data_IF_048044409749
#
_entry.id   IF_048044409749
#
_cell.length_a   1.000
_cell.length_b   1.000
_cell.length_c   1.000
_cell.angle_alpha   90.00
_cell.angle_beta   90.00
_cell.angle_gamma   90.00
#
_symmetry.space_group_name_H-M   'P 1'
#
loop_
_entity.id
_entity.type
_entity.pdbx_description
1 polymer ?
#
# COMPACT_ATOMS: atom_id res chain seq x y z
N UNK A 1 18.07 27.60 -31.58
CA UNK A 1 18.14 25.99 -30.97
C UNK A 1 19.57 26.28 -30.01
N UNK A 2 20.65 27.30 -29.92
CA UNK A 2 21.79 27.65 -29.18
C UNK A 2 21.57 27.49 -27.62
N UNK A 3 20.40 28.10 -27.36
CA UNK A 3 20.12 27.74 -25.52
C UNK A 3 19.96 26.30 -24.92
N UNK A 4 18.84 25.42 -25.62
CA UNK A 4 18.82 24.29 -24.91
C UNK A 4 20.33 23.61 -25.24
N UNK A 5 21.15 23.68 -26.48
CA UNK A 5 22.26 22.81 -26.34
C UNK A 5 23.29 23.13 -25.27
N UNK A 6 23.17 24.74 -25.29
CA UNK A 6 24.16 25.43 -23.82
C UNK A 6 23.42 24.72 -22.74
N UNK A 7 22.45 24.74 -22.27
CA UNK A 7 22.06 24.59 -20.93
C UNK A 7 22.19 22.81 -21.21
N UNK A 8 21.96 22.12 -21.79
CA UNK A 8 22.67 20.54 -21.80
C UNK A 8 23.82 20.21 -21.74
N UNK A 9 24.83 21.11 -22.21
CA UNK A 9 26.19 20.84 -22.23
C UNK A 9 26.75 21.32 -21.17
N UNK A 10 25.98 22.58 -20.45
CA UNK A 10 26.38 22.74 -19.36
C UNK A 10 26.37 22.20 -18.06
N UNK A 11 24.64 21.13 -18.38
CA UNK A 11 24.35 20.81 -17.17
C UNK A 11 25.49 19.23 -17.27
N UNK A 12 25.81 18.48 -18.59
CA UNK A 12 26.69 17.33 -18.95
C UNK A 12 27.90 17.91 -17.78
N UNK A 13 28.83 18.83 -18.01
CA UNK A 13 29.59 19.80 -17.57
C UNK A 13 29.85 19.74 -15.44
N UNK A 14 28.57 19.99 -15.47
CA UNK A 14 28.20 20.04 -14.01
C UNK A 14 28.40 18.90 -13.31
N UNK A 15 27.83 18.13 -14.02
CA UNK A 15 27.63 16.77 -14.01
C UNK A 15 28.86 15.78 -13.79
N UNK A 16 29.94 16.17 -14.43
CA UNK A 16 31.23 15.68 -15.04
C UNK A 16 32.28 16.38 -13.44
N UNK A 17 32.22 17.82 -13.44
CA UNK A 17 33.06 18.27 -12.24
C UNK A 17 32.85 18.33 -10.99
N UNK A 18 31.14 18.02 -10.71
CA UNK A 18 30.60 17.40 -9.07
C UNK A 18 30.09 16.03 -9.32
N UNK A 19 31.00 15.22 -10.22
CA UNK A 19 30.13 13.83 -10.21
C UNK A 19 30.45 13.23 -9.08
N UNK A 20 31.24 13.16 -7.78
CA UNK A 20 30.95 12.45 -6.55
C UNK A 20 29.75 13.39 -6.07
N UNK A 21 29.58 14.08 -5.75
CA UNK A 21 28.21 14.68 -5.10
C UNK A 21 26.84 14.11 -5.88
N UNK A 22 26.94 14.41 -6.84
CA UNK A 22 26.00 14.07 -8.12
C UNK A 22 25.77 12.38 -7.69
N UNK A 23 26.80 11.75 -7.61
CA UNK A 23 26.77 10.28 -7.64
C UNK A 23 26.31 10.00 -6.39
N UNK A 24 26.55 10.23 -4.85
CA UNK A 24 25.72 10.29 -3.47
C UNK A 24 24.65 10.97 -3.72
N UNK A 25 24.17 11.75 -4.57
CA UNK A 25 22.89 12.29 -4.25
C UNK A 25 21.64 11.52 -5.15
N UNK A 26 22.37 10.85 -6.21
CA UNK A 26 21.41 9.87 -7.06
C UNK A 26 21.38 8.68 -5.92
N UNK A 27 22.32 7.70 -5.68
CA UNK A 27 22.00 6.73 -4.34
C UNK A 27 21.30 7.00 -3.36
N UNK A 28 21.10 8.34 -3.21
CA UNK A 28 20.54 8.71 -2.06
C UNK A 28 18.86 8.76 -2.46
N UNK A 29 18.90 9.14 -2.98
CA UNK A 29 17.41 9.28 -4.37
C UNK A 29 16.96 7.94 -4.41
N UNK A 30 17.96 7.16 -4.82
CA UNK A 30 17.64 5.44 -5.64
C UNK A 30 16.57 5.15 -4.00
N UNK A 31 17.51 4.90 -3.16
CA UNK A 31 18.01 4.38 -1.79
C UNK A 31 16.23 4.95 -1.00
N UNK A 32 15.87 6.14 -1.53
CA UNK A 32 14.56 7.01 -0.87
C UNK A 32 13.54 6.37 -1.41
N UNK A 33 13.64 6.41 -2.53
CA UNK A 33 12.36 6.14 -3.90
C UNK A 33 12.15 4.46 -3.55
N UNK A 34 13.19 3.43 -2.93
CA UNK A 34 13.27 2.10 -3.33
C UNK A 34 12.42 2.15 -1.73
N UNK A 35 12.96 2.46 -0.71
CA UNK A 35 12.18 2.04 0.92
C UNK A 35 11.05 2.47 0.95
N UNK A 36 10.50 3.89 0.35
CA UNK A 36 8.95 3.99 0.11
C UNK A 36 8.33 3.22 -0.81
N UNK A 37 8.78 2.74 -2.37
CA UNK A 37 8.38 2.11 -3.50
C UNK A 37 7.97 0.26 -2.46
N UNK A 38 9.29 -0.03 -1.56
CA UNK A 38 9.17 -1.28 -1.18
C UNK A 38 7.46 -1.33 -0.12
N UNK A 39 8.19 -0.35 1.07
CA UNK A 39 6.36 -0.32 1.85
C UNK A 39 5.23 -0.49 1.06
N UNK A 40 4.84 0.30 0.16
CA UNK A 40 3.95 0.87 -0.66
C UNK A 40 3.71 -0.35 -1.54
N UNK A 41 4.38 -0.79 -1.79
CA UNK A 41 4.00 -2.41 -2.55
C UNK A 41 3.49 -3.47 -1.89
N UNK A 42 4.52 -3.50 -1.08
CA UNK A 42 3.38 -4.37 0.54
C UNK A 42 2.16 -4.10 1.12
N UNK A 43 2.05 -2.84 1.60
CA UNK A 43 1.04 -1.94 1.86
C UNK A 43 -0.32 -2.88 0.69
N UNK A 44 -0.10 -2.00 -0.58
CA UNK A 44 -0.99 -2.40 -1.84
C UNK A 44 -1.40 -4.13 -1.94
N UNK A 45 -0.49 -4.79 -1.81
CA UNK A 45 -0.57 -6.35 -1.93
C UNK A 45 -1.20 -6.64 -0.49
N UNK A 46 -1.38 -6.48 0.32
CA UNK A 46 -1.66 -6.23 1.90
C UNK A 46 -3.25 -5.76 1.34
N UNK A 47 -3.86 -4.83 1.01
CA UNK A 47 -4.80 -4.34 0.67
C UNK A 47 -5.98 -5.66 -0.33
N UNK A 48 -5.05 -5.77 -1.49
CA UNK A 48 -5.83 -6.88 -2.44
C UNK A 48 -5.97 -8.30 -1.47
N UNK A 49 -4.76 -8.28 -0.71
CA UNK A 49 -5.29 -9.44 -0.01
C UNK A 49 -6.90 -9.62 1.00
N UNK A 50 -6.92 -8.64 1.64
CA UNK A 50 -7.67 -8.23 2.34
C UNK A 50 -9.01 -7.82 1.49
N UNK A 51 -9.24 -7.96 0.79
CA UNK A 51 -10.35 -7.67 -0.53
C UNK A 51 -10.42 -9.32 -0.73
N UNK A 52 -10.04 -9.70 -1.36
CA UNK A 52 -10.40 -11.40 -1.51
C UNK A 52 -10.53 -11.82 -0.13
N UNK A 53 -9.95 -12.23 0.64
CA UNK A 53 -10.26 -12.34 2.65
C UNK A 53 -11.57 -11.85 2.61
N UNK A 54 -12.08 -10.31 2.42
CA UNK A 54 -13.34 -10.55 2.52
C UNK A 54 -14.55 -11.05 1.81
N UNK A 55 -14.05 -11.25 0.50
CA UNK A 55 -15.19 -11.31 -0.61
C UNK A 55 -15.50 -12.67 -0.01
N UNK A 56 -14.48 -13.75 0.00
CA UNK A 56 -14.69 -15.28 0.47
C UNK A 56 -15.11 -15.38 1.90
N UNK A 57 -15.43 -14.29 2.68
CA UNK A 57 -15.88 -14.49 4.25
C UNK A 57 -17.37 -14.51 4.64
N UNK A 58 -17.50 -15.34 5.63
CA UNK A 58 -18.68 -15.84 6.21
C UNK A 58 -18.49 -15.98 7.53
N UNK A 59 -19.27 -15.34 8.49
CA UNK A 59 -19.76 -14.96 9.55
C UNK A 59 -20.84 -15.96 10.14
N UNK A 60 -20.07 -17.08 11.04
CA UNK A 60 -21.11 -18.16 11.41
C UNK A 60 -21.26 -17.62 12.65
N UNK A 61 -22.73 -17.20 13.27
CA UNK A 61 -22.73 -17.12 14.55
C UNK A 61 -23.43 -18.59 14.89
N UNK A 62 -23.16 -18.71 16.13
CA UNK A 62 -23.73 -20.31 16.46
C UNK A 62 -24.96 -19.64 17.93
N UNK A 63 -26.20 -20.40 18.04
CA UNK A 63 -27.13 -19.35 18.72
C UNK A 63 -27.46 -20.61 19.52
N UNK A 64 -27.83 -20.08 20.79
CA UNK A 64 -28.39 -21.14 21.61
C UNK A 64 -29.54 -22.28 21.31
N UNK A 65 -30.47 -21.54 21.06
CA UNK A 65 -31.84 -22.07 20.77
C UNK A 65 -31.77 -21.32 19.30
N UNK A 66 -33.26 -22.03 18.63
CA UNK A 66 -33.95 -21.35 17.54
C UNK A 66 -34.85 -20.25 17.28
N UNK A 67 -34.59 -19.29 16.13
CA UNK A 67 -34.95 -17.93 16.60
C UNK A 67 -36.74 -18.63 15.91
N UNK A 68 -37.15 -18.15 16.58
CA UNK A 68 -39.05 -17.94 15.71
C UNK A 68 -39.09 -17.46 14.41
N UNK A 69 -39.48 -17.80 13.41
CA UNK A 69 -39.61 -16.78 12.15
C UNK A 69 -40.12 -15.53 12.40
N UNK A 70 -40.90 -15.24 13.35
CA UNK A 70 -41.72 -14.16 13.96
C UNK A 70 -40.74 -12.79 14.78
N UNK A 71 -39.51 -13.72 15.17
CA UNK A 71 -38.38 -12.85 15.16
C UNK A 71 -37.09 -12.21 14.52
N UNK A 72 -37.34 -13.30 13.38
CA UNK A 72 -36.26 -13.07 12.17
C UNK A 72 -36.23 -11.88 11.70
N UNK A 73 -37.39 -10.91 11.33
CA UNK A 73 -37.36 -9.49 10.81
C UNK A 73 -36.47 -8.48 11.64
N UNK A 74 -36.68 -8.33 13.15
CA UNK A 74 -36.01 -7.65 13.84
C UNK A 74 -34.55 -7.89 13.78
N UNK A 75 -33.79 -9.01 13.95
CA UNK A 75 -32.58 -9.26 14.28
C UNK A 75 -32.10 -9.14 12.71
N UNK A 76 -32.49 -9.32 11.44
CA UNK A 76 -32.20 -8.77 10.04
C UNK A 76 -32.09 -7.60 10.19
N UNK A 77 -33.49 -6.43 10.57
CA UNK A 77 -33.21 -5.17 10.60
C UNK A 77 -31.21 -4.60 11.60
N UNK A 78 -31.44 -5.44 12.65
CA UNK A 78 -30.45 -4.76 13.81
C UNK A 78 -28.99 -5.50 13.45
N UNK A 79 -28.88 -6.24 12.12
CA UNK A 79 -27.72 -6.70 11.66
C UNK A 79 -27.40 -5.87 10.35
N UNK A 80 -28.56 -5.36 10.07
CA UNK A 80 -28.51 -4.50 8.58
C UNK A 80 -27.97 -3.12 9.32
N UNK A 81 -28.58 -2.33 10.25
CA UNK A 81 -27.97 -1.10 11.01
C UNK A 81 -27.24 -0.97 11.24
N UNK A 82 -26.19 -2.04 11.91
CA UNK A 82 -24.79 -2.43 12.03
C UNK A 82 -23.40 -2.06 10.92
N UNK A 83 -23.95 -2.75 9.96
CA UNK A 83 -23.28 -3.51 8.32
C UNK A 83 -24.44 -3.39 7.84
N UNK A 84 -23.67 -3.28 6.47
CA UNK A 84 -24.59 -3.51 4.91
C UNK A 84 -23.79 -5.11 4.88
N UNK A 85 -24.68 -5.90 4.24
CA UNK A 85 -24.84 -7.42 3.86
C UNK A 85 -24.96 -7.55 3.06
N UNK A 86 -24.81 -8.72 2.18
CA UNK A 86 -25.37 -9.47 0.61
C UNK A 86 -26.21 -10.37 1.06
N UNK A 87 -26.21 -11.06 2.31
CA UNK A 87 -26.85 -12.20 2.75
C UNK A 87 -27.23 -12.41 4.21
N UNK A 88 -28.28 -13.11 4.81
CA UNK A 88 -28.11 -13.49 6.09
C UNK A 88 -28.88 -14.54 5.95
N UNK A 89 -28.69 -15.63 6.09
CA UNK A 89 -29.14 -17.02 6.23
C UNK A 89 -29.17 -17.70 7.76
N UNK A 90 -30.87 -17.48 7.94
CA UNK A 90 -30.97 -18.67 9.41
C UNK A 90 -30.36 -19.99 9.22
N UNK A 91 -30.03 -21.21 9.78
CA UNK A 91 -30.14 -22.46 9.75
C UNK A 91 -30.50 -23.14 10.86
N UNK A 92 -31.22 -24.45 10.47
CA UNK A 92 -32.23 -24.77 11.58
C UNK A 92 -31.06 -25.72 11.76
N UNK A 93 -31.26 -26.46 13.20
CA UNK A 93 -30.36 -27.46 13.44
C UNK A 93 -30.33 -28.65 12.50
N UNK A 94 -31.68 -28.81 12.47
CA UNK A 94 -31.94 -30.19 11.14
C UNK A 94 -30.91 -29.54 10.07
N UNK A 95 -31.33 -28.81 9.24
CA UNK A 95 -30.71 -27.96 7.92
C UNK A 95 -29.10 -28.16 8.51
N UNK A 96 -28.11 -28.04 9.48
CA UNK A 96 -27.16 -28.14 9.67
C UNK A 96 -26.41 -29.23 9.86
N UNK A 97 -27.57 -30.39 10.86
CA UNK A 97 -26.89 -31.72 10.32
C UNK A 97 -27.40 -32.66 9.12
N UNK A 98 -28.10 -31.99 8.05
CA UNK A 98 -28.17 -32.60 6.51
C UNK A 98 -26.72 -31.79 5.88
N UNK A 99 -26.33 -30.66 6.27
CA UNK A 99 -25.21 -30.45 5.36
C UNK A 99 -24.01 -30.62 5.95
N UNK A 100 -23.59 -31.00 7.25
CA UNK A 100 -22.53 -31.58 7.57
C UNK A 100 -22.54 -32.91 7.07
N UNK A 101 -23.66 -33.61 7.03
CA UNK A 101 -23.38 -35.15 6.53
C UNK A 101 -23.84 -35.17 4.70
N UNK A 102 -23.75 -34.04 4.62
CA UNK A 102 -23.67 -33.80 2.80
C UNK A 102 -22.13 -33.75 2.38
N UNK A 103 -21.47 -33.20 3.31
CA UNK A 103 -19.96 -33.18 3.63
C UNK A 103 -19.10 -34.14 3.44
N UNK A 104 -19.46 -34.76 4.71
CA UNK A 104 -19.09 -36.56 4.98
C UNK A 104 -19.49 -37.17 4.03
N UNK A 105 -19.11 -37.09 2.68
CA UNK A 105 -20.20 -38.09 1.82
C UNK A 105 -18.81 -39.60 2.22
N UNK A 106 -18.17 -39.98 2.15
CA UNK A 106 -16.81 -40.98 2.16
C UNK A 106 -17.01 -41.41 4.15
N UNK A 107 -17.43 -40.76 5.14
CA UNK A 107 -17.20 -41.32 6.56
C UNK A 107 -18.68 -40.77 6.83
N UNK A 108 -20.09 -41.52 6.65
CA UNK A 108 -21.08 -40.90 6.31
C UNK A 108 -21.51 -41.99 8.17
N UNK A 109 -20.73 -43.26 8.59
CA UNK A 109 -21.11 -43.76 9.71
C UNK A 109 -20.87 -43.70 10.95
N UNK A 110 -19.79 -42.45 10.98
CA UNK A 110 -19.45 -41.30 12.12
C UNK A 110 -20.34 -40.57 12.73
N UNK A 111 -21.70 -40.32 11.51
CA UNK A 111 -22.54 -39.24 11.77
C UNK A 111 -23.92 -40.45 12.15
N UNK A 112 -24.21 -41.77 11.86
CA UNK A 112 -25.64 -42.52 12.50
C UNK A 112 -26.19 -42.75 13.94
N UNK A 113 -25.04 -42.44 14.64
CA UNK A 113 -25.45 -42.41 16.21
C UNK A 113 -25.42 -40.99 16.45
N UNK A 114 -25.68 -39.80 15.86
CA UNK A 114 -26.33 -38.72 16.04
C UNK A 114 -27.07 -37.86 15.74
N UNK A 115 -27.70 -37.45 16.65
CA UNK A 115 -29.28 -36.98 16.31
C UNK A 115 -28.89 -35.32 15.49
N UNK A 116 -30.39 -34.97 14.86
CA UNK A 116 -29.93 -33.59 14.68
C UNK A 116 -30.47 -32.47 15.46
N UNK A 117 -29.96 -32.67 16.68
CA UNK A 117 -30.01 -31.54 18.33
C UNK A 117 -28.14 -31.78 18.10
N UNK A 118 -27.52 -32.71 17.82
CA UNK A 118 -25.97 -33.00 17.70
C UNK A 118 -24.94 -30.93 17.54
N UNK A 119 -25.97 -30.99 16.47
CA UNK A 119 -25.29 -29.18 15.86
C UNK A 119 -26.25 -27.89 16.47
N UNK A 120 -25.68 -26.32 16.87
CA UNK A 120 -26.21 -25.78 17.40
C UNK A 120 -26.66 -25.00 16.06
N UNK A 121 -28.26 -24.43 16.25
CA UNK A 121 -28.26 -23.38 14.78
C UNK A 121 -27.76 -22.39 14.63
N UNK A 122 -27.60 -21.59 13.69
CA UNK A 122 -26.68 -20.57 13.45
C UNK A 122 -27.20 -19.53 12.41
N UNK A 123 -26.84 -18.38 12.18
CA UNK A 123 -27.03 -17.08 11.44
C UNK A 123 -25.81 -17.26 10.47
N UNK A 124 -25.57 -17.54 9.07
CA UNK A 124 -25.30 -17.07 8.64
C UNK A 124 -25.19 -15.93 7.47
N UNK A 125 -23.95 -14.59 8.08
CA UNK A 125 -24.06 -13.37 7.60
C UNK A 125 -22.47 -13.54 6.74
N UNK A 126 -23.38 -12.72 5.15
CA UNK A 126 -22.75 -12.79 4.27
C UNK A 126 -22.33 -11.47 4.22
N UNK A 127 -20.83 -10.26 4.83
CA UNK A 127 -20.78 -9.22 4.58
C UNK A 127 -20.91 -8.89 2.81
N UNK A 128 -20.98 -7.83 2.61
CA UNK A 128 -20.83 -7.24 1.20
C UNK A 128 -19.60 -7.16 0.65
N UNK A 129 -19.25 -7.53 -0.60
CA UNK A 129 -18.21 -7.72 -1.54
C UNK A 129 -17.60 -6.16 -1.48
N UNK A 130 -16.43 -6.02 -1.56
CA UNK A 130 -15.55 -5.00 -1.06
C UNK A 130 -14.94 -4.32 -0.05
N UNK A 131 -15.49 -5.12 1.37
CA UNK A 131 -14.90 -4.41 2.32
C UNK A 131 -13.52 -4.61 2.36
N UNK A 132 -12.75 -4.06 2.26
CA UNK A 132 -11.59 -3.51 2.10
C UNK A 132 -10.89 -4.01 3.90
N UNK A 133 -11.67 -3.73 4.49
CA UNK A 133 -11.49 -3.24 5.49
C UNK A 133 -11.71 -4.70 6.64
N UNK A 134 -10.64 -5.32 7.12
CA UNK A 134 -10.89 -6.67 8.07
C UNK A 134 -11.02 -5.90 9.54
N UNK A 135 -10.57 -5.06 10.18
CA UNK A 135 -10.80 -4.76 11.44
C UNK A 135 -12.17 -3.99 11.31
N UNK A 136 -12.74 -3.63 10.18
CA UNK A 136 -14.71 -3.74 10.19
C UNK A 136 -15.21 -4.79 10.69
N UNK A 137 -14.38 -6.34 9.95
CA UNK A 137 -15.24 -7.55 10.30
C UNK A 137 -15.15 -7.82 10.99
N UNK A 138 -14.42 -7.67 12.16
CA UNK A 138 -13.87 -8.00 13.42
C UNK A 138 -15.09 -7.67 14.23
N UNK A 139 -15.30 -6.18 14.00
CA UNK A 139 -15.94 -5.14 14.70
C UNK A 139 -17.31 -5.26 14.78
N UNK A 140 -17.84 -6.20 13.56
CA UNK A 140 -19.26 -6.71 13.01
C UNK A 140 -19.30 -7.95 14.33
N UNK A 141 -18.03 -8.79 13.61
CA UNK A 141 -18.60 -10.38 14.45
C UNK A 141 -18.37 -9.91 15.99
N UNK A 142 -17.62 -9.01 16.73
CA UNK A 142 -17.76 -8.70 17.96
C UNK A 142 -19.56 -8.18 18.25
N UNK A 143 -19.90 -7.67 17.45
CA UNK A 143 -21.57 -7.08 17.46
C UNK A 143 -22.83 -8.46 17.33
N UNK A 144 -21.97 -9.15 16.21
CA UNK A 144 -22.87 -9.97 16.14
C UNK A 144 -23.11 -11.30 17.72
N UNK A 145 -22.05 -10.96 18.20
CA UNK A 145 -22.21 -11.93 19.99
C UNK A 145 -23.14 -11.48 21.17
N UNK A 146 -23.28 -9.77 20.56
CA UNK A 146 -23.96 -8.71 21.30
C UNK A 146 -25.86 -9.35 20.72
N UNK A 147 -25.80 -10.28 19.87
CA UNK A 147 -27.28 -10.42 19.60
C UNK A 147 -28.20 -11.62 20.97
N UNK A 148 -28.69 -11.23 20.95
CA UNK A 148 -30.27 -12.55 21.88
C UNK A 148 -29.79 -13.83 21.20
N UNK A 149 -29.72 -14.65 22.01
CA UNK A 149 -29.34 -15.97 22.49
C UNK A 149 -28.25 -16.55 21.14
N UNK A 150 -27.19 -15.45 21.10
CA UNK A 150 -26.10 -15.54 20.54
C UNK A 150 -24.87 -16.51 21.79
N UNK A 151 -24.29 -17.90 21.51
CA UNK A 151 -23.85 -18.62 22.01
C UNK A 151 -22.34 -18.41 21.79
N UNK A 152 -22.39 -18.50 20.54
CA UNK A 152 -20.56 -18.32 19.83
C UNK A 152 -20.63 -17.68 18.75
N UNK A 153 -19.98 -16.89 18.26
CA UNK A 153 -19.64 -16.64 16.98
C UNK A 153 -18.31 -17.29 16.03
N UNK A 154 -18.25 -18.05 15.32
CA UNK A 154 -17.48 -18.72 14.51
C UNK A 154 -16.68 -17.77 13.93
N UNK A 155 -16.01 -16.66 13.77
CA UNK A 155 -15.29 -15.49 13.27
C UNK A 155 -14.02 -16.22 13.10
N UNK A 156 -13.27 -16.51 11.87
CA UNK A 156 -11.75 -16.22 12.07
C UNK A 156 -10.94 -14.73 12.65
N UNK A 157 -12.02 -14.25 13.85
CA UNK A 157 -11.78 -12.93 14.06
C UNK A 157 -10.49 -12.18 14.37
N UNK A 158 -9.60 -13.41 15.21
CA UNK A 158 -8.35 -13.06 15.93
C UNK A 158 -7.56 -12.97 14.92
N UNK A 159 -7.38 -13.41 13.83
CA UNK A 159 -6.56 -13.78 12.91
C UNK A 159 -6.75 -12.33 12.02
N UNK A 160 -8.06 -12.50 11.80
CA UNK A 160 -8.42 -10.82 10.81
C UNK A 160 -8.17 -9.51 11.67
N UNK A 161 -8.17 -9.35 12.90
CA UNK A 161 -8.49 -8.45 13.20
C UNK A 161 -6.67 -8.27 13.32
N UNK A 162 -6.00 -9.39 13.93
CA UNK A 162 -4.32 -8.79 13.54
C UNK A 162 -3.51 -8.40 12.12
N UNK A 163 -4.68 -9.40 11.27
CA UNK A 163 -4.26 -8.94 10.03
C UNK A 163 -4.79 -7.26 9.51
N UNK A 164 -5.55 -7.12 10.23
CA UNK A 164 -6.35 -5.40 9.89
C UNK A 164 -5.19 -4.56 10.67
N UNK A 165 -4.72 -4.98 12.13
CA UNK A 165 -4.13 -3.84 12.47
C UNK A 165 -2.71 -4.12 11.61
N UNK A 166 -2.10 -4.84 11.71
CA UNK A 166 -0.93 -4.90 10.45
C UNK A 166 -1.00 -4.29 9.35
N UNK A 167 -2.13 -4.27 8.80
CA UNK A 167 -1.90 -3.36 7.21
C UNK A 167 -2.52 -1.89 7.93
N UNK A 168 -3.14 -1.88 8.97
CA UNK A 168 -2.90 -0.21 9.33
C UNK A 168 -1.48 0.17 9.85
N UNK A 169 -0.73 -0.39 10.86
CA UNK A 169 0.55 -0.67 10.61
C UNK A 169 1.20 0.18 9.47
N UNK A 170 1.08 -0.91 8.69
CA UNK A 170 1.73 -0.84 7.24
C UNK A 170 1.33 0.71 6.60
N UNK A 171 -0.05 1.21 7.12
CA UNK A 171 -0.28 2.57 6.28
C UNK A 171 0.33 3.36 6.83
N UNK A 172 0.84 3.45 8.49
CA UNK A 172 1.12 4.33 9.65
C UNK A 172 2.84 4.39 8.25
N UNK A 173 3.33 3.12 8.37
CA UNK A 173 5.02 2.61 7.75
C UNK A 173 5.06 3.99 6.10
N UNK A 174 3.97 3.32 5.81
CA UNK A 174 3.86 4.03 3.87
C UNK A 174 3.69 5.78 4.16
N UNK A 175 3.11 6.23 5.27
CA UNK A 175 2.88 7.26 5.17
C UNK A 175 3.99 7.88 5.93
N UNK A 176 4.85 7.39 7.00
CA UNK A 176 6.07 7.89 7.47
C UNK A 176 7.30 8.10 6.56
N UNK A 177 7.44 6.59 5.84
CA UNK A 177 8.60 6.50 4.65
C UNK A 177 8.36 7.81 3.79
N UNK A 178 7.22 8.10 3.38
CA UNK A 178 6.90 9.36 2.31
C UNK A 178 6.92 10.63 2.53
N UNK A 179 6.73 10.81 4.04
CA UNK A 179 7.25 12.23 4.56
C UNK A 179 8.65 12.19 4.84
N UNK A 180 9.54 10.90 5.27
CA UNK A 180 10.35 10.80 5.73
C UNK A 180 11.51 11.18 3.81
N UNK A 181 10.29 11.01 2.63
CA UNK A 181 11.15 10.63 1.39
C UNK A 181 11.25 12.12 0.92
N UNK A 182 10.50 12.94 1.76
CA UNK A 182 10.18 14.61 0.98
C UNK A 182 11.04 15.26 1.26
N UNK A 183 11.43 14.97 3.01
CA UNK A 183 12.39 15.84 3.41
C UNK A 183 13.72 15.38 3.25
N UNK A 184 14.00 14.16 2.94
CA UNK A 184 15.27 13.74 2.83
C UNK A 184 16.03 14.73 1.56
N UNK A 185 14.48 14.15 0.17
CA UNK A 185 14.68 14.71 -1.20
C UNK A 185 15.38 16.46 -1.24
N UNK A 186 14.47 16.99 -0.65
CA UNK A 186 14.92 18.40 -0.02
C UNK A 186 15.86 18.69 0.37
N UNK A 187 16.46 18.05 1.72
CA UNK A 187 17.36 18.76 2.17
C UNK A 187 19.00 17.95 1.65
N UNK A 188 18.63 16.60 0.95
CA UNK A 188 20.17 16.79 0.14
C UNK A 188 20.25 17.47 -1.28
N UNK A 189 18.96 17.56 -1.62
CA UNK A 189 18.92 18.44 -3.00
C UNK A 189 19.65 20.15 -2.72
N UNK A 190 18.73 21.11 -1.21
CA UNK A 190 19.93 21.73 -0.72
C UNK A 190 20.83 21.41 -0.62
N UNK A 191 21.39 20.57 -0.22
CA UNK A 191 22.90 20.48 0.47
C UNK A 191 23.60 20.22 -1.15
N UNK A 192 23.44 19.61 -2.36
CA UNK A 192 24.24 19.71 -3.33
C UNK A 192 23.81 20.98 -3.90
N UNK A 193 23.40 21.73 -4.34
CA UNK A 193 23.13 22.78 -4.56
C UNK A 193 23.93 23.84 -4.33
N UNK A 194 23.79 23.79 -3.09
CA UNK A 194 25.16 24.82 -2.30
C UNK A 194 26.28 24.34 -2.50
N UNK A 195 26.39 22.80 -2.38
CA UNK A 195 28.31 22.87 -3.02
C UNK A 195 27.90 23.08 -4.61
N UNK A 196 27.43 22.50 -5.18
CA UNK A 196 27.80 22.99 -6.60
C UNK A 196 27.82 24.57 -6.85
N UNK A 197 26.67 25.39 -6.09
CA UNK A 197 27.07 26.85 -6.14
C UNK A 197 28.72 27.24 -5.56
N UNK A 198 29.12 26.60 -4.85
CA UNK A 198 30.16 27.16 -4.16
C UNK A 198 31.19 26.43 -4.94
N UNK A 199 31.53 25.47 -5.52
CA UNK A 199 32.40 25.10 -6.43
C UNK A 199 32.79 25.92 -7.89
N UNK A 200 31.24 26.68 -7.85
CA UNK A 200 31.26 27.90 -9.31
C UNK A 200 31.32 29.00 -8.95
N UNK A 201 31.59 29.48 -7.87
CA UNK A 201 31.45 30.81 -7.43
C UNK A 201 32.22 31.53 -8.61
N UNK A 202 33.38 31.58 -8.72
CA UNK A 202 34.10 32.04 -9.78
C UNK A 202 33.45 32.07 -11.21
N UNK A 203 33.19 31.24 -11.34
CA UNK A 203 32.53 31.17 -13.06
C UNK A 203 30.89 32.08 -13.12
N UNK A 204 30.10 31.76 -11.63
CA UNK A 204 28.90 32.65 -12.02
C UNK A 204 29.37 34.08 -11.77
N UNK A 205 30.08 34.47 -10.99
CA UNK A 205 30.55 35.64 -10.92
C UNK A 205 30.72 36.39 -12.27
N UNK A 206 31.98 36.33 -12.59
CA UNK A 206 32.22 36.17 -14.42
C UNK A 206 30.84 36.69 -15.04
N UNK A 207 29.75 35.35 -15.15
CA UNK A 207 28.62 35.37 -15.54
C UNK A 207 27.57 36.95 -15.06
N UNK A 208 27.89 36.76 -13.52
CA UNK A 208 26.47 37.96 -13.75
C UNK A 208 27.39 39.22 -14.01
N UNK A 209 29.22 39.40 -13.58
CA UNK A 209 29.33 40.66 -14.13
C UNK A 209 28.86 41.02 -15.82
N UNK A 210 28.79 40.34 -16.49
CA UNK A 210 28.57 40.29 -18.14
C UNK A 210 26.64 40.45 -18.14
N UNK A 211 25.93 40.40 -17.12
CA UNK A 211 24.67 40.83 -17.00
C UNK A 211 23.54 39.44 -17.23
N UNK A 212 24.10 38.15 -17.26
CA UNK A 212 23.75 37.04 -17.60
C UNK A 212 22.30 37.34 -16.34
N UNK A 213 21.45 36.62 -17.36
CA UNK A 213 19.75 36.66 -16.23
C UNK A 213 19.79 35.66 -15.52
N UNK A 214 19.31 35.48 -14.64
CA UNK A 214 19.12 34.87 -13.45
C UNK A 214 18.43 33.38 -13.79
N UNK A 215 17.73 33.60 -14.98
CA UNK A 215 17.19 31.97 -15.42
C UNK A 215 18.14 31.82 -16.22
N UNK A 216 19.39 32.16 -16.60
CA UNK A 216 20.72 31.54 -17.10
C UNK A 216 21.23 30.38 -16.03
N UNK A 217 21.36 31.00 -15.06
CA UNK A 217 22.05 30.59 -13.88
C UNK A 217 21.10 29.18 -13.19
N UNK A 218 19.73 29.83 -13.14
CA UNK A 218 18.58 28.70 -12.48
C UNK A 218 18.41 27.39 -13.12
N UNK A 219 18.25 27.34 -14.70
CA UNK A 219 18.10 27.03 -15.46
C UNK A 219 18.90 25.16 -15.48
N UNK A 220 20.32 25.25 -15.49
CA UNK A 220 21.01 24.39 -15.37
C UNK A 220 20.86 23.21 -14.09
N UNK A 221 20.43 23.99 -13.09
CA UNK A 221 20.02 23.55 -11.54
C UNK A 221 18.94 22.84 -11.60
N UNK A 222 17.76 23.69 -12.42
CA UNK A 222 16.74 22.78 -12.12
C UNK A 222 16.81 21.82 -13.29
N UNK A 223 17.53 21.56 -14.21
CA UNK A 223 18.06 20.46 -15.08
C UNK A 223 18.63 19.08 -14.23
N UNK A 224 19.54 19.63 -13.49
CA UNK A 224 20.25 18.25 -12.85
C UNK A 224 19.13 17.75 -12.03
N UNK A 225 18.36 18.71 -11.13
CA UNK A 225 17.64 18.35 -10.07
C UNK A 225 16.52 17.15 -10.95
N UNK A 226 15.94 17.39 -11.99
CA UNK A 226 14.91 16.54 -12.73
C UNK A 226 15.90 14.96 -13.46
N UNK A 227 16.88 15.49 -13.46
CA UNK A 227 18.22 14.03 -13.88
C UNK A 227 17.95 13.17 -12.74
N UNK A 228 18.27 14.15 -11.71
CA UNK A 228 18.56 13.02 -10.46
C UNK A 228 17.52 12.76 -10.08
N UNK A 229 16.46 12.99 -10.00
CA UNK A 229 15.13 12.57 -9.55
C UNK A 229 14.39 11.42 -11.06
N UNK A 230 14.68 12.15 -11.79
CA UNK A 230 14.27 10.74 -12.96
C UNK A 230 15.30 9.46 -12.66
N UNK A 231 16.71 9.73 -13.07
CA UNK A 231 17.67 8.22 -13.05
C UNK A 231 17.12 7.22 -11.78
N UNK A 232 17.31 8.83 -10.47
CA UNK A 232 17.11 8.16 -9.14
C UNK A 232 15.91 7.45 -8.98
N UNK A 233 14.95 7.71 -9.58
CA UNK A 233 13.36 7.16 -9.20
C UNK A 233 13.37 6.05 -10.27
N UNK A 234 13.88 5.59 -11.30
CA UNK A 234 13.78 4.60 -12.34
C UNK A 234 14.65 3.69 -11.68
N UNK A 235 16.03 3.95 -11.18
CA UNK A 235 17.13 3.27 -10.50
C UNK A 235 16.01 2.44 -9.31
N UNK A 236 15.19 3.02 -8.46
CA UNK A 236 14.60 2.84 -7.26
C UNK A 236 13.38 1.80 -7.50
N UNK A 237 13.03 2.11 -9.13
CA UNK A 237 11.74 1.08 -9.14
C UNK A 237 12.44 0.45 -10.07
N UNK A 238 13.52 0.07 -10.89
CA UNK A 238 14.28 -1.06 -11.39
C UNK A 238 14.63 -1.59 -10.22
N UNK A 239 15.13 -1.54 -9.22
CA UNK A 239 15.79 -2.33 -8.34
C UNK A 239 14.72 -3.09 -7.61
N UNK A 240 13.75 -2.63 -7.10
CA UNK A 240 12.47 -3.17 -6.62
C UNK A 240 11.73 -3.67 -7.65
N UNK A 241 11.68 -3.68 -9.17
CA UNK A 241 11.18 -4.62 -9.90
C UNK A 241 11.91 -5.98 -10.00
N UNK A 242 13.37 -5.62 -9.57
CA UNK A 242 14.53 -7.14 -9.87
C UNK A 242 13.95 -7.80 -8.43
N UNK A 243 13.81 -7.05 -7.37
CA UNK A 243 13.83 -7.48 -6.07
C UNK A 243 12.40 -8.38 -6.23
N UNK A 244 11.03 -7.71 -6.64
CA UNK A 244 9.77 -8.48 -6.80
C UNK A 244 10.06 -9.45 -7.89
N UNK A 245 10.85 -9.65 -9.08
CA UNK A 245 11.12 -10.60 -9.91
C UNK A 245 11.43 -11.79 -9.29
N UNK A 246 12.67 -11.47 -8.49
CA UNK A 246 13.46 -12.64 -7.55
C UNK A 246 12.58 -13.04 -6.33
N UNK A 247 12.46 -12.44 -5.72
CA UNK A 247 11.08 -12.97 -4.96
C UNK A 247 9.54 -14.26 -5.64
N UNK A 248 9.39 -13.54 -6.57
CA UNK A 248 8.40 -14.22 -7.33
C UNK A 248 8.60 -15.59 -7.68
N UNK A 249 9.97 -15.54 -8.49
CA UNK A 249 10.70 -16.80 -9.10
C UNK A 249 10.78 -17.41 -7.72
N UNK A 250 11.48 -17.37 -6.94
CA UNK A 250 11.68 -18.10 -6.02
C UNK A 250 10.55 -18.99 -4.93
N UNK A 251 9.64 -17.95 -4.79
CA UNK A 251 8.57 -18.84 -4.18
C UNK A 251 7.43 -19.11 -5.04
N UNK A 252 7.18 -19.30 -6.33
CA UNK A 252 5.97 -19.68 -7.06
C UNK A 252 5.59 -21.47 -6.72
N UNK A 253 6.42 -22.01 -6.10
CA UNK A 253 5.92 -23.14 -5.60
C UNK A 253 4.33 -23.50 -4.96
N UNK A 254 4.00 -24.73 -5.01
CA UNK A 254 2.44 -25.19 -4.54
C UNK A 254 2.56 -24.71 -3.13
N UNK A 255 2.03 -23.62 -2.84
CA UNK A 255 1.69 -23.56 -1.46
C UNK A 255 0.81 -22.42 -0.75
N UNK A 256 0.86 -22.13 0.34
CA UNK A 256 0.09 -21.38 0.86
C UNK A 256 0.07 -19.86 0.18
N UNK A 257 1.38 -19.68 -0.43
CA UNK A 257 1.73 -18.34 -0.69
C UNK A 257 0.98 -18.10 -2.38
N UNK A 258 0.37 -19.14 -2.86
CA UNK A 258 -0.40 -18.99 -4.39
C UNK A 258 -1.71 -17.91 -3.67
N UNK A 259 -2.51 -18.25 -2.71
CA UNK A 259 -3.54 -17.39 -2.58
C UNK A 259 -3.15 -15.85 -2.25
N UNK A 260 -1.73 -15.65 -2.03
CA UNK A 260 -0.82 -14.20 -2.15
C UNK A 260 -0.72 -14.16 -3.67
N UNK A 261 -1.54 -13.61 -4.51
CA UNK A 261 -1.18 -12.89 -5.71
C UNK A 261 -0.22 -11.83 -5.55
N UNK A 262 0.59 -12.17 -5.44
CA UNK A 262 1.74 -11.05 -5.61
C UNK A 262 1.97 -10.03 -6.89
N UNK A 263 1.38 -8.97 -7.16
CA UNK A 263 1.05 -8.17 -7.85
C UNK A 263 1.80 -7.00 -7.99
N UNK A 264 2.77 -6.49 -9.03
CA UNK A 264 3.63 -5.43 -9.04
C UNK A 264 2.56 -4.47 -8.94
N UNK A 265 3.53 -3.04 -8.95
CA UNK A 265 2.19 -2.07 -9.59
C UNK A 265 1.51 -1.82 -10.24
N UNK A 266 0.65 -1.28 -10.78
CA UNK A 266 -0.04 -1.36 -12.41
C UNK A 266 0.58 -0.25 -12.96
N UNK A 267 0.81 0.04 -14.18
CA UNK A 267 1.81 1.14 -14.99
C UNK A 267 1.00 2.65 -14.43
N UNK A 268 -0.01 3.04 -14.44
CA UNK A 268 -0.08 4.42 -14.21
C UNK A 268 0.18 4.43 -12.60
N UNK A 269 0.19 3.48 -11.51
CA UNK A 269 0.86 3.91 -10.79
C UNK A 269 2.41 3.50 -10.34
N UNK A 270 3.02 3.05 -11.66
CA UNK A 270 4.67 3.18 -11.75
C UNK A 270 4.93 4.35 -11.62
N UNK A 271 4.37 4.93 -13.22
CA UNK A 271 4.46 6.19 -13.63
C UNK A 271 4.35 7.57 -12.85
N UNK A 272 3.50 7.44 -11.84
CA UNK A 272 3.21 8.17 -10.58
C UNK A 272 3.98 8.03 -9.53
N UNK A 273 4.78 7.28 -9.80
CA UNK A 273 6.18 7.31 -8.66
C UNK A 273 7.20 8.08 -8.87
N UNK A 274 7.05 7.20 -10.48
CA UNK A 274 8.56 8.71 -11.05
C UNK A 274 8.06 9.53 -11.24
N UNK A 275 7.14 10.11 -11.86
CA UNK A 275 6.45 11.65 -11.74
C UNK A 275 6.38 12.16 -10.41
N UNK A 276 6.47 11.63 -9.44
CA UNK A 276 6.59 11.94 -8.02
C UNK A 276 8.01 12.37 -7.84
N UNK A 277 9.06 11.29 -7.72
CA UNK A 277 10.07 11.73 -7.95
C UNK A 277 10.92 12.61 -8.55
N UNK A 278 10.09 12.63 -9.66
CA UNK A 278 11.03 14.11 -10.47
C UNK A 278 10.69 15.19 -10.10
N UNK A 279 9.20 15.69 -10.04
CA UNK A 279 8.91 16.76 -9.35
C UNK A 279 9.04 17.53 -7.62
N UNK A 280 8.89 16.08 -6.94
CA UNK A 280 9.87 16.37 -5.52
C UNK A 280 11.40 17.09 -5.37
N UNK A 281 12.44 16.17 -6.65
CA UNK A 281 13.51 16.86 -6.78
C UNK A 281 13.37 18.12 -7.58
N UNK A 282 12.83 18.06 -8.57
CA UNK A 282 12.78 19.54 -9.53
C UNK A 282 12.12 20.57 -8.41
N UNK A 283 11.21 20.09 -7.22
CA UNK A 283 10.22 21.60 -6.28
C UNK A 283 11.24 21.78 -5.21
N UNK A 284 11.93 20.45 -4.76
CA UNK A 284 13.23 20.85 -4.06
C UNK A 284 14.67 21.66 -4.30
N UNK A 285 14.87 21.33 -5.79
CA UNK A 285 15.90 22.43 -6.74
C UNK A 285 15.13 23.87 -6.73
N UNK A 286 13.65 23.93 -6.79
CA UNK A 286 13.38 25.34 -6.53
C UNK A 286 13.27 25.93 -5.41
N UNK A 287 13.51 25.19 -4.49
CA UNK A 287 12.89 25.99 -3.15
C UNK A 287 13.75 26.54 -3.01
N UNK A 288 15.16 25.59 -3.23
CA UNK A 288 16.94 25.40 -2.90
C UNK A 288 17.14 27.08 -3.39
N UNK A 289 16.83 26.80 -4.36
CA UNK A 289 16.93 28.01 -5.63
C UNK A 289 16.51 30.02 -5.44
N UNK A 290 15.36 29.51 -4.69
CA UNK A 290 14.63 30.61 -4.39
C UNK A 290 15.21 31.33 -2.98
N UNK A 291 15.75 30.76 -1.81
CA UNK A 291 16.61 30.91 -0.28
C UNK A 291 18.00 31.02 -0.39
N UNK A 292 18.82 30.49 -1.67
CA UNK A 292 20.15 30.84 -1.79
C UNK A 292 20.55 31.71 -2.69
N UNK A 293 20.17 31.84 -3.82
CA UNK A 293 20.18 32.38 -4.66
C UNK A 293 19.38 34.24 -4.95
N UNK A 294 18.67 34.49 -3.69
CA UNK A 294 18.43 36.07 -3.61
C UNK A 294 19.63 36.95 -2.59
N UNK A 295 21.08 36.30 -2.84
CA UNK A 295 21.96 37.25 -2.61
C UNK A 295 23.13 37.18 -3.86
#
# INVERSE_FOLDING_TARGET
MHFLAYIVRQTGKNLRQTWGTQVMTLLTVTLSVLLFAFFFLIYNNMLRASARLGDDLRLIVYLDQEIPEQNRPEIEKKIHEFGPVEKIVFVSRAEAFSRLRAQLDKEKDVLNDLGPDFLPPSIEVYPLKNLHDLTKISQFSDFLLTLPHAAKVQSGSDWLRRFGDFTNLLQVVVLLSGVLLIISMTFIISYTLRLTVVSRQGELEILRLLGATSAYIRLPLLLEGMLQGFLGSSLGLGALYFLYQWTTSRFSGPGFLNLFDFAFFPPELTAAILLAGVALCTGGSLFSIRRFISI
#
